data_IF_698306418551
#
_entry.id   IF_698306418551
#
_cell.length_a   1.000
_cell.length_b   1.000
_cell.length_c   1.000
_cell.angle_alpha   90.00
_cell.angle_beta   90.00
_cell.angle_gamma   90.00
#
_symmetry.space_group_name_H-M   'P 1'
#
loop_
_entity.id
_entity.type
_entity.pdbx_description
1 polymer ?
#
# COMPACT_ATOMS: atom_id res chain seq x y z
N UNK A 1 4.31 -10.52 5.06
CA UNK A 1 4.08 -8.71 4.85
C UNK A 1 2.39 -8.45 6.09
N UNK A 2 2.44 -7.84 7.25
CA UNK A 2 1.52 -6.97 7.55
C UNK A 2 0.43 -6.77 6.91
N UNK A 3 -0.73 -6.71 7.24
CA UNK A 3 -1.71 -5.62 6.38
C UNK A 3 -1.99 -5.08 7.38
N UNK A 4 -2.05 -3.61 6.88
CA UNK A 4 -2.47 -2.31 7.61
C UNK A 4 -4.24 -2.18 7.75
N UNK A 5 -4.79 -2.48 6.80
CA UNK A 5 -6.05 -2.51 6.77
C UNK A 5 -6.59 -3.55 5.61
N UNK A 6 -7.91 -4.03 6.06
CA UNK A 6 -8.78 -4.65 5.25
C UNK A 6 -10.31 -3.79 5.28
N UNK A 7 -10.76 -3.67 4.14
CA UNK A 7 -12.21 -3.17 3.86
C UNK A 7 -12.59 -3.04 2.53
N UNK A 8 -14.23 -3.82 2.35
CA UNK A 8 -14.92 -3.95 1.30
C UNK A 8 -14.09 -4.37 0.01
N UNK A 9 -13.25 -5.75 0.44
CA UNK A 9 -12.08 -6.28 0.10
C UNK A 9 -10.76 -5.97 -0.36
N UNK A 10 -10.40 -4.94 -0.39
CA UNK A 10 -9.70 -3.86 -0.77
C UNK A 10 -8.30 -4.48 0.74
N UNK A 11 -7.35 -4.96 0.35
CA UNK A 11 -5.95 -5.31 1.64
C UNK A 11 -4.99 -4.03 1.06
N UNK A 12 -4.59 -3.66 2.21
CA UNK A 12 -3.94 -2.68 2.20
C UNK A 12 -2.71 -2.95 2.98
N UNK A 13 -1.57 -2.68 3.01
CA UNK A 13 0.10 -3.09 3.05
C UNK A 13 1.28 -2.28 2.82
N UNK A 14 1.74 -2.52 3.26
CA UNK A 14 3.76 -1.78 3.19
C UNK A 14 4.26 -3.20 3.14
N UNK A 15 5.22 -2.54 1.98
CA UNK A 15 6.52 -3.69 2.04
C UNK A 15 7.68 -3.49 2.40
N UNK A 16 7.94 -4.43 3.31
CA UNK A 16 9.18 -3.86 4.19
C UNK A 16 10.73 -3.64 3.68
N UNK A 17 10.51 -4.32 2.48
CA UNK A 17 11.78 -4.29 1.76
C UNK A 17 11.77 -3.55 0.69
N UNK A 18 10.79 -2.21 0.92
CA UNK A 18 10.67 -0.85 -0.09
C UNK A 18 11.35 0.07 0.87
N UNK A 19 12.36 0.43 1.51
CA UNK A 19 13.06 1.33 2.50
C UNK A 19 14.14 2.83 2.01
N UNK A 20 13.69 2.47 0.64
CA UNK A 20 14.58 3.51 -0.59
C UNK A 20 13.46 4.30 -1.45
N UNK A 21 12.28 4.05 -1.63
CA UNK A 21 11.00 4.58 -2.21
C UNK A 21 10.26 5.64 -1.59
N UNK A 22 10.14 6.51 -2.07
CA UNK A 22 9.29 7.21 -1.27
C UNK A 22 7.99 6.84 -0.57
N UNK A 23 7.72 6.99 0.57
CA UNK A 23 6.33 6.79 1.18
C UNK A 23 5.02 6.02 0.34
N UNK A 24 4.62 4.87 0.41
CA UNK A 24 3.44 4.70 -0.59
C UNK A 24 2.50 3.39 0.32
N UNK A 25 1.49 3.16 -0.16
CA UNK A 25 0.43 2.34 -0.09
C UNK A 25 0.39 1.39 -0.61
N UNK A 26 0.16 -0.43 -0.78
CA UNK A 26 0.24 -1.14 -2.04
C UNK A 26 -1.25 -1.60 -1.56
N UNK A 27 -2.38 -1.08 -2.75
CA UNK A 27 -3.29 -1.77 -2.40
C UNK A 27 -3.40 -3.21 -3.38
N UNK A 28 -4.39 -4.01 -3.00
CA UNK A 28 -4.62 -5.16 -3.47
C UNK A 28 -5.84 -5.39 -3.31
N UNK A 29 -6.88 -5.93 -4.92
CA UNK A 29 -8.62 -6.26 -4.81
C UNK A 29 -8.54 -7.52 -5.79
N UNK A 30 -8.99 -8.54 -5.56
CA UNK A 30 -9.22 -9.57 -6.53
C UNK A 30 -8.11 -9.68 -7.39
N UNK A 31 -7.11 -9.99 -6.78
CA UNK A 31 -5.58 -10.61 -7.70
C UNK A 31 -5.05 -9.05 -8.00
N UNK A 32 -5.34 -8.13 -8.44
CA UNK A 32 -5.18 -6.88 -8.90
C UNK A 32 -4.45 -6.04 -8.01
N UNK A 33 -3.31 -5.19 -8.18
CA UNK A 33 -2.57 -4.80 -7.37
C UNK A 33 -2.15 -3.56 -7.65
N UNK A 34 -2.44 -2.16 -7.44
CA UNK A 34 -1.95 -1.19 -6.89
C UNK A 34 -1.18 -0.38 -6.48
N UNK A 35 -0.12 0.80 -6.09
CA UNK A 35 0.28 1.30 -5.71
C UNK A 35 0.19 3.13 -5.23
N UNK A 36 -0.14 3.00 -4.56
CA UNK A 36 -0.04 4.60 -3.99
C UNK A 36 1.04 5.76 -3.49
N UNK A 37 1.40 6.58 -4.27
CA UNK A 37 2.28 7.37 -3.61
C UNK A 37 1.60 8.67 -2.48
N UNK A 38 1.81 8.58 -1.60
CA UNK A 38 1.84 9.54 -0.52
C UNK A 38 2.20 10.80 -0.94
N UNK A 39 1.75 11.62 -1.29
CA UNK A 39 2.78 12.86 -1.41
C UNK A 39 2.55 14.08 -0.34
N UNK A 40 2.85 13.98 0.51
CA UNK A 40 2.63 15.04 1.72
C UNK A 40 2.47 16.68 1.23
N UNK A 41 1.34 17.12 0.97
CA UNK A 41 1.36 18.64 0.45
C UNK A 41 1.63 19.72 2.25
N UNK A 42 2.83 19.91 2.21
CA UNK A 42 3.12 21.16 3.20
C UNK A 42 1.76 22.30 2.76
#
# INVERSE_FOLDING_TARGET
>A
MPTVLRIKGYRFFFFSLDSSEKPHIHVEKAGKYAKYWNRPKV
#
